data_IF_039718479599
#
_entry.id   IF_039718479599
#
_cell.length_a   1.000
_cell.length_b   1.000
_cell.length_c   1.000
_cell.angle_alpha   90.00
_cell.angle_beta   90.00
_cell.angle_gamma   90.00
#
_symmetry.space_group_name_H-M   'P 1'
#
loop_
_entity.id
_entity.type
_entity.pdbx_description
1 polymer ?
#
# COMPACT_ATOMS: atom_id res chain seq x y z
N UNK A 1 -2.78 1.91 -24.95
CA UNK A 1 -3.22 1.19 -23.55
C UNK A 1 -2.16 0.98 -23.13
N UNK A 2 -1.68 2.04 -22.01
CA UNK A 2 -1.13 1.97 -21.03
C UNK A 2 -0.86 0.53 -19.66
N UNK A 3 -0.17 -0.27 -19.78
CA UNK A 3 0.24 -1.51 -18.72
C UNK A 3 0.54 -0.78 -17.46
N UNK A 4 -0.23 -1.23 -15.99
CA UNK A 4 0.41 -0.50 -15.18
C UNK A 4 0.69 -1.44 -14.04
N UNK A 5 1.45 -1.65 -12.91
CA UNK A 5 1.76 -2.48 -11.52
C UNK A 5 2.15 -1.42 -10.53
N UNK A 6 2.38 -2.04 -9.15
CA UNK A 6 2.34 -1.77 -7.93
C UNK A 6 3.36 -2.17 -7.59
N UNK A 7 4.28 -2.29 -6.59
CA UNK A 7 5.26 -3.32 -5.67
C UNK A 7 5.38 -2.37 -4.19
N UNK A 8 4.90 -3.27 -3.09
CA UNK A 8 5.32 -2.60 -1.68
C UNK A 8 7.01 -3.60 -1.72
N UNK A 9 6.99 -2.68 -0.80
CA UNK A 9 7.96 -2.87 0.13
C UNK A 9 8.24 -3.33 1.54
N UNK A 10 9.08 -4.42 1.38
CA UNK A 10 8.90 -5.16 2.58
C UNK A 10 10.37 -4.90 3.51
N UNK A 11 10.51 -3.22 4.46
CA UNK A 11 11.29 -2.71 5.41
C UNK A 11 10.45 -1.63 6.28
N UNK A 12 11.22 -1.50 6.88
CA UNK A 12 10.77 -0.62 7.58
C UNK A 12 10.60 0.51 6.52
N UNK A 13 9.31 1.51 7.31
CA UNK A 13 8.70 2.78 6.72
C UNK A 13 8.54 2.16 5.21
N UNK A 14 7.78 1.67 4.89
CA UNK A 14 7.54 0.71 3.28
C UNK A 14 6.89 1.57 2.34
N UNK A 15 7.51 1.66 1.36
CA UNK A 15 6.80 2.64 0.02
C UNK A 15 5.79 1.61 -0.68
N UNK A 16 4.59 2.05 -1.28
CA UNK A 16 4.12 1.52 -2.25
C UNK A 16 4.68 2.19 -3.78
N UNK A 17 4.84 1.29 -4.76
CA UNK A 17 5.23 1.94 -5.69
C UNK A 17 4.68 1.61 -7.08
N UNK A 18 4.39 2.60 -7.53
CA UNK A 18 3.22 2.31 -9.23
C UNK A 18 4.37 2.88 -10.72
N UNK A 19 4.17 1.74 -11.80
CA UNK A 19 5.11 2.03 -12.49
C UNK A 19 4.61 1.17 -13.65
N UNK A 20 4.80 2.08 -14.83
CA UNK A 20 4.43 1.65 -16.59
C UNK A 20 4.89 0.65 -16.69
N UNK A 21 4.02 -0.53 -17.37
CA UNK A 21 5.18 -1.40 -17.97
C UNK A 21 4.57 -1.16 -19.47
N UNK A 22 5.70 -1.56 -20.60
CA UNK A 22 7.03 -2.30 -20.33
C UNK A 22 8.31 -1.25 -19.99
N UNK A 23 7.98 0.06 -20.13
CA UNK A 23 9.16 1.41 -19.73
C UNK A 23 9.49 0.69 -18.30
N UNK A 24 8.63 0.34 -17.20
CA UNK A 24 9.60 0.08 -16.36
C UNK A 24 9.55 2.07 -15.77
N UNK A 25 9.00 2.79 -15.95
CA UNK A 25 8.72 4.19 -15.37
C UNK A 25 8.20 4.34 -14.07
N UNK A 26 8.67 5.18 -13.27
CA UNK A 26 8.34 5.64 -12.44
C UNK A 26 6.99 6.53 -12.24
N UNK A 27 5.72 5.73 -11.66
CA UNK A 27 4.61 6.91 -11.82
C UNK A 27 4.39 7.59 -10.55
N UNK A 28 4.64 6.68 -9.35
CA UNK A 28 4.17 7.71 -8.38
C UNK A 28 5.31 6.85 -6.88
N UNK A 29 4.77 7.14 -5.79
CA UNK A 29 5.03 6.87 -4.70
C UNK A 29 4.00 7.14 -3.54
N UNK A 30 3.64 6.04 -2.82
CA UNK A 30 2.49 5.69 -1.75
C UNK A 30 3.18 5.53 -0.74
N UNK A 31 3.24 6.54 0.48
CA UNK A 31 4.07 6.65 1.16
C UNK A 31 3.39 7.02 2.74
N UNK A 32 3.07 5.88 3.63
CA UNK A 32 2.31 6.41 4.70
C UNK A 32 3.04 7.04 5.51
N UNK A 33 2.02 8.14 5.99
CA UNK A 33 2.62 9.40 6.91
C UNK A 33 2.35 8.73 8.55
N UNK A 34 1.62 7.40 8.78
CA UNK A 34 1.12 7.63 10.00
C UNK A 34 2.18 6.95 10.69
N UNK A 35 1.72 5.60 11.27
CA UNK A 35 2.58 5.02 12.28
C UNK A 35 4.19 4.86 11.42
N UNK A 36 4.96 4.93 12.54
CA UNK A 36 6.77 4.62 11.66
C UNK A 36 6.96 3.48 11.69
N UNK A 37 6.56 2.33 12.50
CA UNK A 37 6.88 0.96 12.59
C UNK A 37 6.32 -0.16 12.23
N UNK A 38 5.28 0.52 10.68
CA UNK A 38 4.97 -0.33 9.94
C UNK A 38 5.83 -1.38 9.33
N UNK A 39 6.17 -2.13 9.40
CA UNK A 39 6.71 -3.28 9.13
C UNK A 39 6.52 -3.65 7.59
N UNK A 40 5.54 -4.16 7.03
CA UNK A 40 5.09 -3.95 5.40
C UNK A 40 3.92 -3.81 5.05
N UNK A 41 3.37 -4.32 3.57
CA UNK A 41 2.13 -4.40 3.38
C UNK A 41 1.79 -5.84 2.91
N UNK A 42 1.13 -6.50 3.18
CA UNK A 42 0.13 -7.58 3.15
C UNK A 42 -0.09 -7.82 1.48
N UNK A 43 -1.17 -7.05 1.36
CA UNK A 43 -1.46 -7.12 -0.02
C UNK A 43 -1.80 -5.64 -0.59
N UNK A 44 -1.59 -5.04 -2.13
CA UNK A 44 -1.99 -4.64 -2.90
C UNK A 44 -2.34 -4.71 -4.09
N UNK A 45 -4.04 -3.61 -4.23
CA UNK A 45 -4.72 -3.93 -5.12
C UNK A 45 -5.10 -2.83 -6.13
N UNK A 46 -5.65 -2.55 -7.14
CA UNK A 46 -5.91 -1.59 -7.68
C UNK A 46 -7.78 -1.54 -7.88
N UNK A 47 -8.08 -0.43 -7.44
CA UNK A 47 -9.30 -0.56 -7.05
C UNK A 47 -10.49 0.85 -8.66
N UNK A 48 -11.09 0.35 -9.79
CA UNK A 48 -11.50 0.66 -10.55
C UNK A 48 -10.26 1.87 -10.95
N UNK A 49 -10.37 3.36 -11.44
CA UNK A 49 -9.48 4.05 -12.64
C UNK A 49 -8.41 4.55 -11.85
N UNK A 50 -8.90 4.83 -10.74
CA UNK A 50 -7.95 6.05 -9.60
C UNK A 50 -7.58 5.39 -8.53
N UNK A 51 -7.90 4.58 -7.36
CA UNK A 51 -7.60 4.03 -6.52
C UNK A 51 -6.67 3.05 -6.48
N UNK A 52 -5.66 2.61 -5.54
CA UNK A 52 -4.94 1.94 -5.00
C UNK A 52 -5.02 1.17 -3.81
N UNK A 53 -5.86 0.18 -3.05
CA UNK A 53 -5.92 -0.03 -1.74
C UNK A 53 -4.72 -1.26 -1.39
N UNK A 54 -4.16 -0.50 -0.01
CA UNK A 54 -3.21 -1.88 0.24
C UNK A 54 -3.54 -2.16 1.99
N UNK A 55 -3.36 -3.29 1.87
CA UNK A 55 -3.37 -3.69 3.91
C UNK A 55 -1.89 -3.72 4.32
N UNK A 56 -2.33 -2.91 5.28
CA UNK A 56 -0.51 -2.96 5.79
C UNK A 56 -0.53 -4.25 6.75
N UNK A 57 0.36 -4.42 7.39
CA UNK A 57 1.22 -5.72 8.35
C UNK A 57 1.02 -5.51 9.40
N UNK A 58 1.50 -5.98 10.21
CA UNK A 58 1.89 -5.75 11.30
C UNK A 58 2.51 -4.45 11.81
N UNK A 59 2.11 -3.97 13.32
CA UNK A 59 1.00 -4.04 14.37
C UNK A 59 -0.06 -4.09 14.05
N UNK A 60 -1.08 -3.47 12.73
CA UNK A 60 -2.02 -2.89 12.64
C UNK A 60 -3.37 -2.78 11.83
N UNK A 61 -2.55 -3.66 10.76
CA UNK A 61 -3.67 -4.48 9.48
C UNK A 61 -4.94 -3.44 8.85
N UNK A 62 -4.38 -2.08 8.48
CA UNK A 62 -5.26 -1.43 7.79
C UNK A 62 -5.23 -1.29 6.83
N UNK A 63 -6.42 -1.09 6.40
CA UNK A 63 -6.25 -1.19 4.70
C UNK A 63 -6.71 0.49 4.72
N UNK A 64 -4.98 0.97 3.27
CA UNK A 64 -5.19 2.21 3.10
C UNK A 64 -5.23 2.58 1.76
N UNK A 65 -6.20 3.49 1.40
CA UNK A 65 -6.54 3.90 0.31
C UNK A 65 -6.17 5.41 -0.71
N UNK A 66 -5.07 4.91 -1.37
CA UNK A 66 -4.36 5.59 -2.44
C UNK A 66 -5.18 6.38 -3.79
N UNK A 67 -4.87 7.72 -4.08
CA UNK A 67 -4.88 7.91 -5.69
C UNK A 67 -3.53 7.63 -5.82
N UNK A 68 -3.75 6.77 -7.10
CA UNK A 68 -2.15 5.89 -7.63
C UNK A 68 -1.39 6.82 -8.81
N UNK A 69 -2.10 7.85 -9.15
CA UNK A 69 -1.47 8.58 -10.01
C UNK A 69 -0.37 9.84 -9.20
N UNK A 70 -0.68 9.94 -8.16
CA UNK A 70 -0.38 11.09 -7.15
C UNK A 70 0.73 10.58 -5.90
N UNK A 71 -0.05 9.27 -5.59
CA UNK A 71 0.45 8.89 -4.13
C UNK A 71 -0.59 9.57 -3.28
N UNK A 72 -1.36 10.32 -3.07
CA UNK A 72 -1.80 11.09 -2.42
C UNK A 72 -2.63 9.59 -1.30
N UNK A 73 -2.57 9.76 -0.08
CA UNK A 73 -3.39 8.70 1.28
C UNK A 73 -5.00 9.48 0.64
N UNK A 74 -6.01 9.08 0.96
CA UNK A 74 -6.92 9.44 0.79
C UNK A 74 -7.62 9.14 2.10
N UNK A 75 -7.52 8.28 3.16
CA UNK A 75 -8.10 6.90 3.99
C UNK A 75 -7.35 6.09 4.57
N UNK A 76 -7.82 6.39 5.73
CA UNK A 76 -6.76 4.82 6.51
C UNK A 76 -8.18 3.96 7.21
N UNK A 77 -8.37 2.77 6.64
CA UNK A 77 -9.24 2.00 7.54
C UNK A 77 -9.15 1.38 8.50
N UNK A 78 -9.60 0.88 9.69
CA UNK A 78 -9.20 0.11 10.69
C UNK A 78 -10.08 -1.46 10.24
N UNK A 79 -9.83 -2.28 10.01
CA UNK A 79 -9.82 -4.08 9.84
C UNK A 79 -10.72 -4.33 10.44
N UNK A 80 -9.92 -4.02 12.01
CA UNK A 80 -10.36 -5.52 13.10
C UNK A 80 -9.18 -6.44 12.97
N UNK A 81 -8.55 -6.50 12.27
CA UNK A 81 -7.97 -7.96 12.11
C UNK A 81 -7.13 -8.08 13.15
N UNK A 82 -7.45 -8.62 14.06
CA UNK A 82 -6.40 -9.26 15.08
C UNK A 82 -5.56 -10.77 14.69
N UNK A 83 -4.40 -10.41 14.82
CA UNK A 83 -3.38 -11.66 14.28
C UNK A 83 -3.57 -12.55 15.76
N UNK A 84 -4.30 -13.16 15.48
CA UNK A 84 -4.92 -14.56 16.72
C UNK A 84 -3.23 -15.20 17.37
N UNK A 85 -2.96 -15.55 16.03
CA UNK A 85 -1.50 -16.57 16.07
C UNK A 85 -0.44 -15.74 16.75
N UNK A 86 -0.30 -14.80 17.42
CA UNK A 86 0.72 -13.75 18.04
C UNK A 86 0.48 -13.91 19.51
N UNK A 87 0.05 -14.63 20.47
CA UNK A 87 -0.38 -14.91 21.38
C UNK A 87 0.24 -15.93 22.46
N UNK A 88 1.04 -16.18 21.86
CA UNK A 88 2.32 -17.25 22.67
C UNK A 88 3.59 -16.58 23.56
#
# INVERSE_FOLDING_TARGET
>A
IVSLFAISERRANPKVRVYTYPSINKVSECIYKGERNLSGYLSSVFAGTDYLLTLTSLPYFRIIIWLWRTGEQLAVIDTKISDECQQL
#
